data_IF_279837756394
#
_entry.id   IF_279837756394
#
_cell.length_a   1.000
_cell.length_b   1.000
_cell.length_c   1.000
_cell.angle_alpha   90.00
_cell.angle_beta   90.00
_cell.angle_gamma   90.00
#
_symmetry.space_group_name_H-M   'P 1'
#
loop_
_entity.id
_entity.type
_entity.pdbx_description
1 polymer ?
#
# COMPACT_ATOMS: atom_id res chain seq x y z
N UNK A 1 -38.73 8.08 17.14
CA UNK A 1 -37.73 6.75 17.56
C UNK A 1 -36.34 6.59 16.46
N UNK A 2 -35.56 7.29 16.87
CA UNK A 2 -34.26 7.41 15.77
C UNK A 2 -33.93 5.82 15.42
N UNK A 3 -33.87 5.45 14.20
CA UNK A 3 -33.11 4.55 13.67
C UNK A 3 -32.01 4.80 13.55
N UNK A 4 -30.81 4.22 14.20
CA UNK A 4 -29.58 4.24 13.96
C UNK A 4 -29.55 3.85 12.09
N UNK A 5 -28.87 4.74 11.59
CA UNK A 5 -28.32 3.91 10.15
C UNK A 5 -26.84 3.94 10.61
N UNK A 6 -26.57 2.54 10.70
CA UNK A 6 -25.59 1.48 11.00
C UNK A 6 -25.63 0.54 10.10
N UNK A 7 -24.11 -0.15 9.63
CA UNK A 7 -24.07 -1.62 9.36
C UNK A 7 -24.18 -2.44 10.24
N UNK A 8 -25.00 -3.98 9.82
CA UNK A 8 -25.05 -5.30 10.83
C UNK A 8 -24.23 -5.60 11.21
N UNK A 9 -22.97 -5.30 11.65
CA UNK A 9 -21.87 -6.38 11.65
C UNK A 9 -21.63 -7.82 11.49
N UNK A 10 -23.03 -8.88 12.36
CA UNK A 10 -23.03 -9.82 12.16
C UNK A 10 -23.20 -10.24 11.12
N UNK A 11 -24.67 -9.46 10.13
CA UNK A 11 -24.50 -10.16 8.72
C UNK A 11 -23.49 -9.65 7.67
N UNK A 12 -22.92 -8.39 8.08
CA UNK A 12 -21.78 -8.20 6.98
C UNK A 12 -20.44 -9.31 6.98
N UNK A 13 -20.38 -9.56 8.53
CA UNK A 13 -19.99 -10.39 9.21
C UNK A 13 -19.32 -12.38 8.18
N UNK A 14 -20.92 -12.50 8.27
CA UNK A 14 -21.61 -13.30 7.60
C UNK A 14 -21.57 -13.23 5.64
N UNK A 15 -21.30 -12.19 5.10
CA UNK A 15 -21.77 -12.06 4.08
C UNK A 15 -19.90 -12.11 3.49
N UNK A 16 -18.73 -11.74 4.35
CA UNK A 16 -17.58 -11.79 4.02
C UNK A 16 -17.40 -13.05 3.86
N UNK A 17 -17.45 -14.00 5.09
CA UNK A 17 -17.16 -15.34 5.21
C UNK A 17 -17.72 -15.78 4.37
N UNK A 18 -18.93 -15.59 3.53
CA UNK A 18 -19.63 -16.52 2.43
C UNK A 18 -19.03 -15.96 1.11
N UNK A 19 -18.14 -14.88 0.88
CA UNK A 19 -17.35 -14.52 -0.32
C UNK A 19 -15.68 -14.98 -0.37
N UNK A 20 -15.51 -15.01 1.03
CA UNK A 20 -13.79 -16.21 1.21
C UNK A 20 -13.99 -17.50 1.14
N UNK A 21 -15.08 -18.09 1.02
CA UNK A 21 -15.63 -19.72 0.97
C UNK A 21 -16.16 -19.83 -0.55
N UNK A 22 -16.75 -18.50 -1.57
CA UNK A 22 -16.72 -18.64 -3.25
C UNK A 22 -15.33 -18.17 -3.53
N UNK A 23 -14.48 -17.61 -3.01
CA UNK A 23 -13.29 -17.03 -3.56
C UNK A 23 -12.25 -18.64 -3.40
N UNK A 24 -12.22 -19.12 -2.15
CA UNK A 24 -11.48 -20.82 -2.29
C UNK A 24 -12.27 -21.78 -3.16
N UNK A 25 -13.43 -22.00 -3.23
CA UNK A 25 -14.26 -22.72 -4.69
C UNK A 25 -13.60 -21.98 -5.83
N UNK A 26 -13.37 -20.76 -6.11
CA UNK A 26 -12.92 -20.65 -7.47
C UNK A 26 -10.80 -20.86 -7.82
N UNK A 27 -10.06 -21.23 -6.78
CA UNK A 27 -8.94 -21.29 -6.24
C UNK A 27 -9.05 -23.02 -6.89
N UNK A 28 -9.92 -23.87 -6.64
CA UNK A 28 -11.08 -25.69 -6.80
C UNK A 28 -11.00 -25.17 -8.19
N UNK A 29 -11.43 -24.45 -8.57
CA UNK A 29 -11.93 -24.40 -10.13
C UNK A 29 -10.56 -24.58 -10.78
N UNK A 30 -9.92 -23.57 -10.41
CA UNK A 30 -8.38 -23.29 -11.14
C UNK A 30 -7.67 -23.82 -10.98
N UNK A 31 -7.28 -24.90 -9.85
CA UNK A 31 -6.74 -26.05 -9.83
C UNK A 31 -6.80 -27.48 -10.76
N UNK A 32 -8.12 -27.31 -10.89
CA UNK A 32 -9.15 -28.92 -11.99
C UNK A 32 -8.81 -28.07 -12.97
N UNK A 33 -9.42 -27.01 -13.87
CA UNK A 33 -8.63 -26.55 -14.98
C UNK A 33 -7.37 -26.84 -15.24
N UNK A 34 -6.04 -26.74 -14.16
CA UNK A 34 -4.49 -26.90 -14.53
C UNK A 34 -4.42 -28.30 -15.15
N UNK A 35 -4.93 -28.55 -13.88
CA UNK A 35 -4.99 -30.35 -13.74
C UNK A 35 -5.42 -31.09 -15.29
N UNK A 36 -6.51 -30.68 -15.89
CA UNK A 36 -7.00 -31.15 -17.18
C UNK A 36 -6.27 -30.22 -18.10
N UNK A 37 -5.94 -29.30 -17.97
CA UNK A 37 -4.42 -28.60 -19.07
C UNK A 37 -3.34 -29.77 -19.45
N UNK A 38 -3.08 -29.96 -18.23
CA UNK A 38 -1.80 -30.91 -18.14
C UNK A 38 -1.69 -32.15 -18.58
N UNK A 39 -3.05 -32.44 -18.26
CA UNK A 39 -3.41 -33.77 -18.28
C UNK A 39 -3.36 -34.01 -19.97
N UNK A 40 -3.80 -33.45 -20.76
CA UNK A 40 -3.44 -33.60 -22.30
C UNK A 40 -2.23 -33.60 -23.10
N UNK A 41 -1.17 -32.83 -21.87
CA UNK A 41 0.60 -33.34 -22.87
C UNK A 41 0.41 -34.76 -22.70
N UNK A 42 -0.25 -36.48 -22.30
CA UNK A 42 0.09 -37.51 -22.16
C UNK A 42 -0.18 -37.81 -23.20
N UNK A 43 -1.46 -37.03 -24.22
CA UNK A 43 -1.91 -37.27 -25.46
C UNK A 43 -2.16 -36.37 -26.73
N UNK A 44 -1.43 -35.81 -26.14
CA UNK A 44 -1.20 -34.18 -27.50
C UNK A 44 0.16 -33.79 -27.67
N UNK A 45 1.05 -33.67 -28.33
CA UNK A 45 2.28 -34.04 -28.94
C UNK A 45 2.45 -32.92 -29.80
N UNK A 46 3.01 -32.13 -29.96
CA UNK A 46 3.94 -30.73 -30.89
C UNK A 46 3.55 -29.55 -30.67
N UNK A 47 4.17 -28.30 -31.53
CA UNK A 47 3.87 -26.95 -31.48
C UNK A 47 2.43 -26.47 -30.89
N UNK A 48 1.16 -27.04 -31.26
CA UNK A 48 -0.04 -26.62 -31.36
C UNK A 48 -0.44 -27.28 -29.45
N UNK A 49 0.02 -27.90 -29.09
CA UNK A 49 -0.37 -28.53 -27.28
C UNK A 49 0.88 -27.44 -26.68
N UNK A 50 1.67 -27.38 -27.27
CA UNK A 50 2.71 -25.90 -26.24
C UNK A 50 2.10 -24.70 -26.35
N UNK A 51 1.64 -24.47 -27.64
CA UNK A 51 0.81 -22.95 -27.83
C UNK A 51 -0.39 -23.05 -26.31
N UNK A 52 -1.72 -23.83 -26.71
CA UNK A 52 -2.28 -24.29 -25.77
C UNK A 52 -1.77 -24.17 -24.39
N UNK A 53 -0.56 -24.74 -24.17
CA UNK A 53 -0.34 -24.92 -22.49
C UNK A 53 0.08 -23.56 -22.09
N UNK A 54 0.55 -22.56 -23.08
CA UNK A 54 1.36 -21.41 -22.97
C UNK A 54 -0.07 -20.25 -22.54
N UNK A 55 -1.02 -20.23 -23.41
CA UNK A 55 -2.42 -19.88 -23.60
C UNK A 55 -2.59 -20.04 -21.84
N UNK A 56 -2.78 -21.45 -21.71
CA UNK A 56 -3.24 -21.33 -19.89
C UNK A 56 -2.30 -20.23 -19.02
N UNK A 57 -0.84 -20.99 -19.38
CA UNK A 57 0.12 -20.50 -18.31
C UNK A 57 0.22 -18.96 -18.26
N UNK A 58 -0.06 -18.29 -19.39
CA UNK A 58 0.10 -17.01 -19.03
C UNK A 58 -0.94 -16.01 -19.46
N UNK A 59 -1.91 -16.15 -20.18
CA UNK A 59 -2.83 -15.55 -19.94
C UNK A 59 -4.32 -16.33 -18.84
N UNK A 60 -4.49 -17.35 -19.11
CA UNK A 60 -5.72 -17.37 -18.74
C UNK A 60 -5.99 -17.97 -17.27
N UNK A 61 -5.18 -18.61 -16.91
CA UNK A 61 -4.78 -18.63 -15.68
C UNK A 61 -4.60 -17.66 -14.26
N UNK A 62 -3.23 -17.04 -14.78
CA UNK A 62 -3.56 -15.27 -14.46
C UNK A 62 -4.62 -14.75 -14.11
N UNK A 63 -5.51 -14.59 -14.88
CA UNK A 63 -6.93 -14.20 -14.69
C UNK A 63 -8.10 -14.75 -14.09
N UNK A 64 -7.43 -16.10 -13.89
CA UNK A 64 -8.43 -16.57 -12.84
C UNK A 64 -8.23 -16.81 -11.59
N UNK A 65 -6.69 -16.51 -10.98
CA UNK A 65 -6.39 -16.22 -10.11
C UNK A 65 -6.50 -14.45 -9.77
N UNK A 66 -6.25 -13.91 -10.55
CA UNK A 66 -7.00 -12.39 -9.82
C UNK A 66 -8.16 -12.48 -9.68
N UNK A 67 -9.05 -12.54 -10.30
CA UNK A 67 -10.60 -12.98 -9.80
C UNK A 67 -10.91 -12.83 -8.45
N UNK A 68 -9.93 -14.40 -8.36
CA UNK A 68 -9.57 -15.20 -6.99
C UNK A 68 -9.69 -14.24 -5.99
N UNK A 69 -8.35 -13.74 -6.19
CA UNK A 69 -7.80 -12.77 -4.86
C UNK A 69 -8.68 -11.40 -4.61
N UNK A 70 -9.48 -10.93 -5.97
CA UNK A 70 -10.20 -9.59 -5.80
C UNK A 70 -11.79 -10.12 -4.99
N UNK A 71 -12.05 -11.41 -5.15
CA UNK A 71 -13.76 -11.90 -4.06
C UNK A 71 -12.40 -12.60 -3.01
N UNK A 72 -11.75 -12.75 -2.70
CA UNK A 72 -10.96 -12.80 -0.94
C UNK A 72 -11.37 -11.99 -0.70
N UNK A 73 -10.72 -10.62 -1.24
CA UNK A 73 -10.39 -9.36 -0.78
C UNK A 73 -11.45 -8.41 -0.41
N UNK A 74 -12.46 -8.71 -1.22
CA UNK A 74 -13.72 -8.18 -0.70
C UNK A 74 -14.72 -8.94 0.15
N UNK A 75 -14.19 -10.01 0.41
CA UNK A 75 -14.62 -10.91 1.21
C UNK A 75 -14.05 -10.39 2.96
N UNK A 76 -12.41 -9.75 2.69
CA UNK A 76 -11.84 -9.77 4.10
C UNK A 76 -12.14 -8.32 4.27
N UNK A 77 -12.19 -7.47 3.27
CA UNK A 77 -12.86 -6.17 3.69
C UNK A 77 -14.29 -5.78 4.45
N UNK A 78 -15.39 -6.62 4.02
CA UNK A 78 -16.31 -7.19 5.00
C UNK A 78 -16.14 -7.15 6.02
N UNK A 79 -15.10 -8.45 6.39
CA UNK A 79 -15.02 -8.68 7.69
C UNK A 79 -14.10 -7.76 8.98
N UNK A 80 -13.29 -6.90 8.00
CA UNK A 80 -12.65 -5.49 8.89
C UNK A 80 -13.89 -5.00 8.89
N UNK A 81 -14.75 -4.29 8.24
CA UNK A 81 -15.53 -3.22 8.76
C UNK A 81 -16.77 -3.36 9.81
N UNK A 82 -16.75 -4.82 9.84
CA UNK A 82 -17.60 -5.94 10.46
C UNK A 82 -17.14 -5.18 12.47
N UNK A 83 -15.88 -6.10 11.69
CA UNK A 83 -14.82 -6.31 13.18
C UNK A 83 -14.55 -4.59 14.12
N UNK A 84 -14.24 -3.68 12.90
CA UNK A 84 -13.97 -2.10 13.38
C UNK A 84 -15.62 -1.28 13.96
N UNK A 85 -16.29 -2.05 13.48
CA UNK A 85 -17.91 -1.54 14.15
C UNK A 85 -18.43 -2.01 15.77
N UNK A 86 -17.48 -3.47 15.33
CA UNK A 86 -17.88 -4.36 17.18
C UNK A 86 -16.80 -3.31 17.99
N UNK A 87 -15.78 -3.20 17.51
CA UNK A 87 -14.91 -2.83 18.19
C UNK A 87 -15.34 -0.98 18.69
N UNK A 88 -15.81 0.11 18.08
CA UNK A 88 -16.68 0.71 18.47
C UNK A 88 -17.92 1.07 19.32
N UNK A 89 -18.71 -0.60 19.34
CA UNK A 89 -20.03 -0.17 19.64
C UNK A 89 -19.77 -1.09 21.37
N UNK A 90 -18.40 -1.79 21.64
CA UNK A 90 -18.22 -2.10 22.64
C UNK A 90 -16.89 -1.17 23.77
N UNK A 91 -16.79 -0.35 22.86
CA UNK A 91 -15.75 0.64 23.80
C UNK A 91 -16.54 1.68 24.61
N UNK A 92 -17.88 2.10 24.44
CA UNK A 92 -18.80 2.47 25.35
C UNK A 92 -19.12 1.86 26.87
N UNK A 93 -18.22 1.57 27.48
CA UNK A 93 -18.50 0.92 28.65
C UNK A 93 -17.44 1.04 29.41
N UNK A 94 -16.33 1.91 29.59
CA UNK A 94 -14.92 1.73 30.54
C UNK A 94 -14.38 3.29 31.10
N UNK A 95 -14.93 3.71 31.80
CA UNK A 95 -14.32 5.12 32.31
C UNK A 95 -13.06 4.91 33.27
N UNK A 96 -11.92 5.81 33.36
CA UNK A 96 -10.89 5.82 33.31
C UNK A 96 -10.42 5.31 35.11
N UNK A 97 -9.20 5.06 34.94
CA UNK A 97 -8.38 4.71 36.43
C UNK A 97 -7.00 4.53 36.21
N UNK A 98 -6.54 5.23 36.83
CA UNK A 98 -5.30 5.79 37.12
C UNK A 98 -4.57 5.10 38.07
N UNK A 99 -2.84 4.82 37.83
CA UNK A 99 -1.94 4.19 38.33
C UNK A 99 -0.95 3.60 37.51
N UNK A 100 0.33 4.40 37.55
CA UNK A 100 1.41 5.09 38.28
C UNK A 100 2.55 3.84 38.24
N UNK A 101 3.78 4.62 37.31
CA UNK A 101 5.28 3.71 37.59
C UNK A 101 6.05 3.91 39.05
N UNK A 102 6.83 3.43 39.13
CA UNK A 102 8.51 3.72 38.67
C UNK A 102 9.02 2.29 38.30
N UNK A 103 10.55 2.66 38.16
CA UNK A 103 11.70 3.77 38.91
C UNK A 103 13.06 3.15 38.30
N UNK A 104 14.03 3.37 37.43
CA UNK A 104 15.33 3.81 37.75
C UNK A 104 16.49 2.98 38.22
N UNK A 105 17.51 2.61 37.16
CA UNK A 105 18.86 2.44 37.72
C UNK A 105 19.57 1.65 36.28
N UNK A 106 20.62 2.41 35.36
CA UNK A 106 21.68 2.78 36.03
C UNK A 106 23.00 1.75 34.99
N UNK A 107 23.32 1.59 34.03
CA UNK A 107 24.87 2.06 34.01
C UNK A 107 25.38 1.91 32.62
N UNK A 108 26.11 2.59 31.62
CA UNK A 108 27.35 2.75 30.83
C UNK A 108 28.37 2.64 30.75
N UNK A 109 29.32 1.93 30.35
CA UNK A 109 30.86 2.48 29.60
C UNK A 109 30.84 2.31 27.86
N UNK A 110 31.46 2.79 27.48
CA UNK A 110 32.75 3.40 26.35
C UNK A 110 33.54 2.07 25.72
N UNK A 111 33.59 2.27 24.62
CA UNK A 111 34.87 1.91 23.68
C UNK A 111 34.72 1.55 22.68
N UNK A 112 35.65 1.32 21.52
CA UNK A 112 35.77 2.82 20.31
C UNK A 112 36.48 2.10 19.21
N UNK A 113 36.46 2.79 18.10
CA UNK A 113 37.24 2.55 16.73
C UNK A 113 36.21 2.28 15.63
N UNK A 114 36.87 2.42 14.63
CA UNK A 114 37.31 2.96 13.65
C UNK A 114 37.62 2.54 12.23
N UNK A 115 38.04 3.42 11.21
CA UNK A 115 37.33 3.19 9.58
C UNK A 115 38.14 2.77 8.71
N UNK A 116 37.76 2.48 7.42
CA UNK A 116 38.23 2.10 5.90
C UNK A 116 37.24 1.95 4.92
N UNK A 117 38.22 2.77 3.83
CA UNK A 117 37.33 3.37 2.87
C UNK A 117 37.73 2.80 1.71
N UNK A 118 36.91 2.55 0.43
CA UNK A 118 36.95 2.68 -0.94
C UNK A 118 38.31 1.65 -1.69
N UNK A 119 37.56 1.03 -3.35
CA UNK A 119 38.05 2.06 -4.45
C UNK A 119 36.47 1.61 -5.35
N UNK A 120 36.75 2.33 -6.77
CA UNK A 120 36.04 2.05 -7.85
C UNK A 120 36.82 2.09 -8.82
N UNK A 121 36.22 1.74 -9.98
CA UNK A 121 36.55 1.54 -11.60
C UNK A 121 35.27 0.48 -12.18
N UNK A 122 35.57 1.06 -13.76
CA UNK A 122 34.78 2.00 -14.29
C UNK A 122 33.87 2.03 -15.61
N UNK A 123 32.94 3.15 -15.78
CA UNK A 123 31.99 2.95 -16.99
C UNK A 123 31.32 1.93 -17.93
N UNK A 124 30.25 2.47 -18.16
CA UNK A 124 29.40 3.61 -18.59
C UNK A 124 28.03 3.62 -19.19
N UNK A 125 27.33 4.49 -19.73
CA UNK A 125 26.34 5.35 -20.17
C UNK A 125 24.73 5.10 -19.94
N UNK A 126 24.03 6.49 -19.42
CA UNK A 126 24.19 7.52 -19.54
C UNK A 126 23.08 8.40 -19.00
N UNK A 127 22.56 9.26 -18.60
CA UNK A 127 21.74 10.02 -18.03
C UNK A 127 22.27 11.69 -17.27
N UNK A 128 22.06 12.63 -17.69
CA UNK A 128 22.45 14.03 -17.00
C UNK A 128 21.71 14.08 -15.92
N UNK A 129 22.67 15.00 -15.56
CA UNK A 129 23.07 15.64 -13.66
C UNK A 129 21.64 16.23 -13.05
N UNK A 130 21.96 16.82 -12.15
CA UNK A 130 22.45 16.41 -10.60
C UNK A 130 22.27 16.52 -9.49
N UNK A 131 21.93 15.18 -8.82
CA UNK A 131 22.09 15.30 -7.36
C UNK A 131 22.72 13.88 -6.83
N UNK A 132 23.72 13.99 -5.69
CA UNK A 132 24.27 12.29 -5.38
C UNK A 132 22.87 11.92 -4.85
N UNK A 133 21.99 10.94 -6.00
CA UNK A 133 21.03 10.42 -5.89
C UNK A 133 21.12 9.52 -4.01
N UNK A 134 20.16 9.67 -3.34
CA UNK A 134 20.45 8.90 -2.30
C UNK A 134 20.19 7.56 -2.07
N UNK A 135 20.51 6.96 -1.17
CA UNK A 135 19.91 5.37 -1.02
C UNK A 135 18.53 4.91 -1.35
N UNK A 136 17.54 6.11 -0.50
CA UNK A 136 16.34 6.26 -0.37
C UNK A 136 16.34 6.59 -2.30
N UNK A 137 16.38 7.66 -2.61
CA UNK A 137 16.31 7.95 -4.15
C UNK A 137 16.39 6.73 -5.48
N UNK A 138 17.46 6.06 -4.92
CA UNK A 138 17.51 4.84 -5.43
C UNK A 138 16.55 3.47 -5.51
N UNK A 139 15.80 3.54 -4.24
CA UNK A 139 15.02 2.24 -3.77
C UNK A 139 13.70 2.71 -4.32
N UNK A 140 13.39 4.00 -4.06
CA UNK A 140 12.08 4.95 -4.10
C UNK A 140 12.07 4.59 -6.36
N UNK A 141 12.75 4.52 -6.63
CA UNK A 141 13.08 4.52 -8.41
C UNK A 141 12.93 3.30 -8.66
N UNK A 142 13.67 2.04 -7.88
CA UNK A 142 13.59 0.58 -7.72
C UNK A 142 12.12 0.16 -7.39
N UNK A 143 11.12 0.28 -6.66
CA UNK A 143 9.82 0.65 -6.26
C UNK A 143 8.99 0.95 -7.33
N UNK A 144 8.83 1.85 -7.76
CA UNK A 144 8.32 2.69 -8.91
C UNK A 144 8.62 1.81 -10.17
N UNK A 145 9.31 1.41 -10.75
CA UNK A 145 9.79 0.57 -11.88
C UNK A 145 8.85 -0.83 -11.79
N UNK A 146 8.80 -1.57 -10.35
CA UNK A 146 8.44 -2.91 -9.98
C UNK A 146 6.70 -2.37 -9.90
N UNK A 147 6.15 -1.25 -9.24
CA UNK A 147 4.80 -1.57 -9.43
C UNK A 147 4.01 -0.62 -10.69
N UNK A 148 4.73 0.48 -10.98
CA UNK A 148 4.31 1.02 -12.04
C UNK A 148 3.15 0.23 -13.43
N UNK A 149 1.90 0.37 -13.49
CA UNK A 149 1.66 -0.52 -14.69
C UNK A 149 0.78 -1.90 -14.07
N UNK A 150 1.20 -1.76 -12.64
CA UNK A 150 0.62 -3.25 -12.07
C UNK A 150 -0.11 -3.22 -10.93
N UNK A 151 -0.98 -3.68 -10.72
CA UNK A 151 -2.10 -4.15 -9.65
C UNK A 151 -1.66 -4.00 -8.42
N UNK A 152 -1.36 -3.71 -7.16
CA UNK A 152 -0.95 -3.07 -6.23
C UNK A 152 -1.98 -3.60 -5.10
N UNK A 153 -2.05 -4.49 -4.41
CA UNK A 153 -3.13 -4.73 -3.34
C UNK A 153 -2.19 -5.57 -2.36
N UNK A 154 -1.66 -4.42 -1.38
CA UNK A 154 -0.89 -5.41 -0.05
C UNK A 154 -1.94 -6.07 1.35
N UNK A 155 -2.87 -5.09 1.40
CA UNK A 155 -3.73 -5.57 3.12
C UNK A 155 -4.40 -6.74 2.62
N UNK A 156 -4.80 -6.79 1.29
CA UNK A 156 -5.96 -7.31 0.66
C UNK A 156 -7.43 -6.98 1.03
N UNK A 157 -7.33 -5.95 1.26
CA UNK A 157 -8.63 -5.25 1.73
C UNK A 157 -9.10 -4.22 0.44
N UNK A 158 -10.51 -4.11 0.42
CA UNK A 158 -10.69 -3.19 -0.63
C UNK A 158 -10.17 -3.08 -2.12
N UNK A 159 -9.04 -4.19 -2.32
CA UNK A 159 -9.02 -4.10 -3.87
C UNK A 159 -7.71 -2.95 -3.60
N UNK A 160 -7.54 -2.46 -4.72
CA UNK A 160 -6.35 -1.81 -5.35
C UNK A 160 -6.34 -0.39 -4.64
N UNK A 161 -6.10 -0.12 -3.75
CA UNK A 161 -6.16 1.54 -2.99
C UNK A 161 -4.67 2.13 -3.23
N UNK A 162 -4.94 3.44 -3.47
CA UNK A 162 -3.91 4.62 -2.93
C UNK A 162 -3.00 3.79 -1.57
N UNK A 163 -3.82 3.43 -0.52
CA UNK A 163 -3.36 3.03 0.61
C UNK A 163 -2.40 1.64 0.64
N UNK A 164 -2.87 1.25 -0.85
CA UNK A 164 -1.77 -0.22 -0.75
C UNK A 164 -0.53 0.65 -1.33
N UNK A 165 -0.36 1.19 -2.33
CA UNK A 165 0.88 1.77 -2.80
C UNK A 165 1.70 2.50 -1.38
N UNK A 166 1.09 3.21 -0.65
CA UNK A 166 2.02 3.82 0.38
C UNK A 166 2.33 2.40 1.82
N UNK A 167 1.60 1.45 1.96
CA UNK A 167 1.48 0.48 2.63
C UNK A 167 2.42 -0.66 2.00
N UNK A 168 2.48 -1.18 1.35
CA UNK A 168 4.13 -1.67 0.16
C UNK A 168 5.33 -0.71 0.19
N UNK A 169 5.06 0.54 -0.25
CA UNK A 169 5.88 1.20 0.31
C UNK A 169 6.79 1.68 1.77
N UNK A 170 6.04 1.78 2.55
CA UNK A 170 6.52 1.55 3.91
C UNK A 170 7.02 0.33 4.06
N UNK A 171 6.37 -0.54 4.15
CA UNK A 171 7.13 -2.14 4.10
C UNK A 171 8.41 -2.04 2.98
N UNK A 172 8.58 -2.24 2.01
CA UNK A 172 9.76 -2.17 0.93
C UNK A 172 10.87 -1.57 1.15
N UNK A 173 10.28 -0.39 1.11
CA UNK A 173 11.48 1.02 1.26
C UNK A 173 11.81 1.69 2.11
N UNK A 174 10.92 1.83 3.37
CA UNK A 174 10.68 2.42 4.83
C UNK A 174 11.37 1.54 5.49
N UNK A 175 10.88 -0.04 5.49
CA UNK A 175 11.20 -1.08 6.45
C UNK A 175 10.26 -0.67 8.03
N UNK A 176 9.16 -0.16 7.87
CA UNK A 176 8.46 0.48 9.11
C UNK A 176 7.14 -0.80 9.23
N UNK A 177 6.54 -0.84 9.96
CA UNK A 177 5.45 -1.76 10.58
C UNK A 177 4.25 -0.51 9.80
N UNK A 178 3.52 -1.55 9.86
CA UNK A 178 1.81 -1.12 9.15
C UNK A 178 1.29 0.24 10.07
N UNK A 179 1.11 1.34 9.30
CA UNK A 179 0.42 2.54 9.99
C UNK A 179 -0.69 2.17 9.81
N UNK A 180 -1.71 3.25 10.84
CA UNK A 180 -3.04 2.80 11.21
C UNK A 180 -3.85 3.72 10.65
N UNK A 181 -4.88 3.52 9.86
CA UNK A 181 -5.73 4.63 9.67
C UNK A 181 -7.61 4.74 10.11
N UNK A 182 -7.21 5.58 11.79
CA UNK A 182 -8.27 4.88 12.94
C UNK A 182 -9.18 6.36 12.41
N UNK A 183 -9.31 6.79 11.80
CA UNK A 183 -9.97 8.44 12.26
C UNK A 183 -11.16 7.85 10.85
N UNK A 184 -10.55 7.56 10.19
CA UNK A 184 -11.31 7.62 8.67
C UNK A 184 -11.06 6.47 8.01
N UNK A 185 -10.23 5.29 8.49
CA UNK A 185 -10.36 4.10 7.16
C UNK A 185 -9.01 4.52 6.33
N UNK A 186 -8.91 5.77 6.15
CA UNK A 186 -8.21 6.32 4.76
C UNK A 186 -7.21 6.79 4.57
N UNK A 187 -6.52 6.93 3.56
CA UNK A 187 -5.52 7.64 3.54
C UNK A 187 -5.09 8.90 4.39
N UNK A 188 -5.71 9.99 4.24
CA UNK A 188 -5.41 11.29 5.16
C UNK A 188 -5.04 11.08 6.55
N UNK A 189 -5.49 10.08 7.08
CA UNK A 189 -5.25 9.27 8.80
C UNK A 189 -3.84 9.17 8.81
N UNK A 190 -2.96 8.91 8.18
CA UNK A 190 -1.21 8.61 8.03
C UNK A 190 -0.91 10.07 8.16
N UNK A 191 -1.71 11.17 8.00
CA UNK A 191 -1.17 12.78 8.51
C UNK A 191 -1.58 12.79 9.50
N UNK A 192 -2.89 13.08 9.71
CA UNK A 192 -3.57 13.65 10.62
C UNK A 192 -3.67 12.81 12.02
N UNK A 193 -3.53 11.68 12.29
CA UNK A 193 -3.34 10.88 13.21
C UNK A 193 -1.88 10.67 13.36
N UNK A 194 -1.19 11.28 12.70
CA UNK A 194 0.51 11.14 12.69
C UNK A 194 1.31 11.36 14.22
N UNK A 195 0.62 11.57 15.64
CA UNK A 195 0.84 11.16 16.61
C UNK A 195 0.86 10.04 16.71
N UNK A 196 -0.10 9.37 16.94
CA UNK A 196 -0.68 8.17 17.38
C UNK A 196 -0.96 7.04 16.29
N UNK A 197 -0.41 6.97 15.08
CA UNK A 197 -0.94 5.91 14.02
C UNK A 197 0.55 4.93 14.18
N UNK A 198 1.61 5.84 14.27
CA UNK A 198 3.21 4.58 14.08
C UNK A 198 4.22 5.70 13.70
N UNK A 199 3.24 6.92 12.32
CA UNK A 199 4.00 7.43 11.24
C UNK A 199 5.22 8.53 12.00
N UNK A 200 5.04 8.85 13.54
CA UNK A 200 6.11 9.49 13.64
C UNK A 200 7.54 8.95 14.00
N UNK A 201 7.31 7.52 13.86
CA UNK A 201 8.69 6.58 14.23
C UNK A 201 9.54 6.80 12.66
N UNK A 202 8.81 6.53 11.99
CA UNK A 202 9.13 6.35 10.62
C UNK A 202 9.61 7.47 9.77
N UNK A 203 8.73 8.80 9.73
CA UNK A 203 8.80 9.87 8.95
C UNK A 203 8.90 10.71 9.62
N UNK A 204 9.62 12.36 8.91
CA UNK A 204 8.91 13.43 9.28
C UNK A 204 7.73 13.93 8.35
N UNK A 205 7.13 13.93 9.54
CA UNK A 205 5.80 15.16 8.75
C UNK A 205 6.21 16.60 8.31
N UNK A 206 5.99 17.22 7.24
CA UNK A 206 6.46 18.55 6.72
C UNK A 206 4.77 19.06 6.39
N UNK A 207 4.08 19.98 6.59
CA UNK A 207 2.87 20.72 6.13
C UNK A 207 3.35 21.64 5.00
N UNK A 208 2.06 21.27 4.24
CA UNK A 208 1.97 21.67 2.69
C UNK A 208 2.67 23.62 2.81
N UNK A 209 3.52 23.81 2.22
CA UNK A 209 3.69 25.40 2.24
C UNK A 209 5.34 25.32 3.09
N UNK A 210 5.44 24.33 3.63
CA UNK A 210 6.52 23.94 4.34
C UNK A 210 7.73 23.95 3.93
N UNK A 211 7.51 23.61 2.63
CA UNK A 211 9.22 22.87 2.05
C UNK A 211 8.35 22.38 0.63
N UNK A 212 9.57 22.24 -0.27
CA UNK A 212 9.29 21.61 -1.65
C UNK A 212 9.26 19.80 -1.54
N UNK A 213 8.31 19.13 -1.91
CA UNK A 213 8.47 17.81 -2.18
C UNK A 213 10.13 17.15 -2.26
N UNK A 214 10.45 16.10 -1.89
CA UNK A 214 11.67 15.68 -2.59
C UNK A 214 11.20 13.87 -2.91
N UNK A 215 12.40 13.36 -3.68
CA UNK A 215 12.07 12.18 -3.85
C UNK A 215 12.11 11.24 -3.10
N UNK A 216 11.04 10.04 -2.46
CA UNK A 216 10.70 9.42 -1.73
C UNK A 216 9.71 9.79 -0.65
N UNK A 217 9.40 10.94 -0.71
CA UNK A 217 8.42 11.44 0.29
C UNK A 217 6.84 11.06 -0.18
N UNK A 218 6.09 10.91 0.70
CA UNK A 218 4.39 9.99 0.72
C UNK A 218 3.94 11.64 0.88
N UNK A 219 3.60 12.01 -0.27
CA UNK A 219 2.25 13.27 -0.70
C UNK A 219 0.90 12.41 0.08
N UNK A 220 0.06 13.32 0.98
CA UNK A 220 -1.21 13.10 1.20
C UNK A 220 -1.78 14.50 0.93
N UNK A 221 -3.26 13.86 0.18
CA UNK A 221 -4.07 14.84 0.26
C UNK A 221 -5.26 14.63 0.73
N UNK A 222 -6.19 15.74 1.32
CA UNK A 222 -7.01 15.76 2.25
C UNK A 222 -8.17 15.73 1.81
N UNK A 223 -8.63 16.05 0.74
CA UNK A 223 -9.85 15.82 -0.15
C UNK A 223 -11.04 14.74 -0.33
N UNK A 224 -12.48 15.20 0.56
CA UNK A 224 -13.05 13.49 0.21
C UNK A 224 -13.00 12.80 1.92
N UNK A 225 -13.66 12.08 1.69
CA UNK A 225 -13.70 11.25 3.10
C UNK A 225 -12.35 10.19 3.27
N UNK A 226 -11.65 9.55 2.76
CA UNK A 226 -10.73 8.97 2.59
C UNK A 226 -9.42 9.60 2.68
N UNK A 227 -9.40 10.83 1.98
CA UNK A 227 -8.11 11.53 1.11
C UNK A 227 -7.67 10.75 0.13
N UNK A 228 -6.18 11.15 -0.36
CA UNK A 228 -5.91 10.28 -1.24
C UNK A 228 -4.22 10.40 -1.09
N UNK A 229 -2.88 9.58 -1.17
CA UNK A 229 -1.95 9.28 -0.78
C UNK A 229 -0.88 8.88 -2.31
N UNK A 230 -0.05 9.38 -2.73
CA UNK A 230 1.18 8.84 -3.47
C UNK A 230 2.47 8.89 -2.90
N UNK A 231 3.52 8.15 -3.76
CA UNK A 231 4.82 8.27 -3.33
C UNK A 231 5.76 9.03 -4.70
N UNK A 232 6.38 10.26 -4.27
CA UNK A 232 6.99 11.03 -4.84
C UNK A 232 8.27 10.51 -5.80
N UNK A 233 8.12 10.22 -7.24
CA UNK A 233 9.11 9.53 -7.70
C UNK A 233 10.38 10.56 -8.39
N UNK A 234 9.68 11.59 -8.70
CA UNK A 234 10.85 12.72 -9.14
C UNK A 234 10.55 13.88 -8.59
N UNK A 235 10.85 15.15 -8.50
CA UNK A 235 10.89 16.37 -8.45
C UNK A 235 11.09 17.10 -9.58
N UNK A 236 10.64 18.59 -9.80
CA UNK A 236 11.02 19.14 -11.09
C UNK A 236 10.95 20.72 -10.40
N UNK A 237 11.48 21.34 -10.99
CA UNK A 237 10.79 22.97 -11.07
C UNK A 237 9.48 23.65 -10.82
N UNK A 238 8.82 23.07 -11.86
CA UNK A 238 7.66 23.17 -11.94
C UNK A 238 6.76 22.08 -11.38
N UNK A 239 6.98 21.23 -10.36
CA UNK A 239 6.22 19.95 -9.62
C UNK A 239 6.53 18.88 -9.19
N UNK A 240 6.07 17.78 -9.60
CA UNK A 240 6.79 16.23 -8.79
C UNK A 240 6.09 15.36 -9.78
N UNK A 241 6.35 14.25 -9.86
CA UNK A 241 5.51 12.90 -10.23
C UNK A 241 5.34 11.63 -9.00
N UNK A 242 4.60 11.55 -9.33
CA UNK A 242 4.25 10.39 -7.89
C UNK A 242 3.55 9.24 -8.14
N UNK A 243 4.10 8.09 -7.85
CA UNK A 243 3.33 6.93 -8.19
C UNK A 243 2.40 6.77 -7.01
N UNK A 244 0.77 6.70 -7.77
CA UNK A 244 -0.55 6.60 -7.09
C UNK A 244 -0.81 5.56 -7.87
N UNK A 245 -2.66 5.20 -7.01
CA UNK A 245 -3.12 4.40 -7.57
C UNK A 245 -4.59 4.87 -7.28
N UNK A 246 -5.32 4.19 -8.17
CA UNK A 246 -7.30 4.67 -8.07
C UNK A 246 -7.01 6.33 -7.96
N UNK A 247 -6.20 6.94 -8.80
CA UNK A 247 -6.13 8.37 -8.96
C UNK A 247 -7.36 8.88 -9.69
N UNK A 248 -7.94 8.54 -10.28
CA UNK A 248 -9.10 8.71 -11.38
C UNK A 248 -10.49 8.78 -10.93
N UNK A 249 -11.44 9.48 -11.11
CA UNK A 249 -12.93 9.23 -10.41
C UNK A 249 -13.51 8.38 -11.35
N UNK A 250 -12.49 7.06 -11.67
CA UNK A 250 -12.91 5.67 -12.11
C UNK A 250 -12.74 4.96 -11.00
N UNK A 251 -12.32 5.30 -9.79
CA UNK A 251 -12.74 4.85 -8.49
C UNK A 251 -13.98 4.67 -8.00
N UNK A 252 -14.48 3.85 -8.67
CA UNK A 252 -16.60 3.93 -7.71
C UNK A 252 -15.99 3.19 -6.97
N UNK A 253 -16.82 2.98 -5.66
CA UNK A 253 -16.90 2.56 -4.42
C UNK A 253 -17.11 1.31 -4.64
N UNK A 254 -17.09 0.45 -6.00
CA UNK A 254 -17.73 -0.71 -6.77
C UNK A 254 -16.17 -1.41 -7.55
N UNK A 255 -15.30 -0.90 -7.99
CA UNK A 255 -14.93 -1.28 -9.03
C UNK A 255 -13.31 -1.26 -8.27
N UNK A 256 -12.71 -2.24 -8.65
CA UNK A 256 -11.50 -3.28 -7.88
C UNK A 256 -10.29 -2.39 -7.91
N UNK A 257 -10.42 -1.10 -7.70
CA UNK A 257 -9.13 0.02 -7.95
C UNK A 257 -8.68 -0.16 -9.26
N UNK A 258 -7.64 0.66 -9.83
CA UNK A 258 -6.69 0.54 -10.99
C UNK A 258 -5.59 0.48 -10.65
N UNK A 259 -4.27 -0.19 -11.65
CA UNK A 259 -3.22 -0.06 -11.57
C UNK A 259 -2.37 1.00 -11.27
N UNK A 260 -1.21 0.98 -10.44
CA UNK A 260 -0.36 2.00 -10.15
C UNK A 260 0.32 2.59 -11.37
N UNK A 261 -0.04 3.97 -11.12
CA UNK A 261 0.57 4.96 -12.00
C UNK A 261 1.42 6.12 -12.05
N UNK A 262 2.30 6.32 -12.47
CA UNK A 262 3.37 7.88 -12.59
C UNK A 262 2.44 8.84 -12.63
N UNK A 263 1.62 9.43 -12.32
CA UNK A 263 0.74 10.88 -12.12
C UNK A 263 1.76 12.44 -12.05
N UNK A 264 1.94 13.46 -13.04
CA UNK A 264 2.57 14.62 -13.01
C UNK A 264 1.83 15.41 -12.51
N UNK A 265 2.32 16.22 -11.60
CA UNK A 265 1.71 16.69 -10.51
C UNK A 265 1.78 18.64 -10.80
N UNK A 266 1.12 19.69 -11.24
CA UNK A 266 2.25 21.25 -11.45
C UNK A 266 1.55 21.79 -9.96
N UNK A 267 3.22 22.61 -9.62
CA UNK A 267 2.59 23.18 -8.50
C UNK A 267 1.79 24.52 -9.02
N UNK A 268 0.72 24.53 -7.77
CA UNK A 268 -0.14 25.38 -8.09
C UNK A 268 -1.55 25.06 -8.60
N UNK A 269 -1.30 24.12 -9.00
CA UNK A 269 -2.99 22.95 -9.75
C UNK A 269 -3.39 22.57 -8.81
N UNK A 270 -2.31 21.43 -7.86
CA UNK A 270 -2.96 20.89 -6.77
C UNK A 270 -3.74 21.65 -5.56
N UNK A 271 -5.16 21.00 -5.16
CA UNK A 271 -5.64 21.32 -4.38
C UNK A 271 -5.59 20.41 -3.09
N UNK A 272 -5.62 20.98 -1.92
CA UNK A 272 -5.80 20.07 -0.51
C UNK A 272 -4.84 19.06 -0.30
N UNK A 273 -3.31 18.89 -0.63
CA UNK A 273 -2.41 18.84 -0.37
C UNK A 273 -2.50 19.24 1.60
N UNK A 274 -2.49 18.21 2.36
CA UNK A 274 -2.17 18.51 3.65
C UNK A 274 -0.42 18.44 4.25
N UNK A 275 0.23 17.76 3.29
CA UNK A 275 1.56 17.80 3.18
C UNK A 275 2.32 16.31 2.79
N UNK A 276 3.42 16.34 3.17
CA UNK A 276 4.52 15.42 3.05
C UNK A 276 4.71 14.35 3.96
N UNK A 277 4.86 13.19 4.12
CA UNK A 277 5.32 12.32 4.97
C UNK A 277 7.21 12.11 4.76
N UNK A 278 7.62 12.89 5.07
CA UNK A 278 9.47 12.22 4.09
C UNK A 278 10.16 10.89 5.32
N UNK A 279 10.54 9.77 4.73
CA UNK A 279 10.72 8.75 5.45
C UNK A 279 12.52 9.37 6.28
N UNK A 280 12.97 8.91 7.55
CA UNK A 280 13.61 9.15 8.16
C UNK A 280 14.71 8.22 7.43
N UNK A 281 16.29 8.79 7.50
CA UNK A 281 17.46 7.89 6.64
C UNK A 281 17.20 7.07 8.28
N UNK A 282 16.27 4.92 7.33
CA UNK A 282 17.28 4.30 8.25
C UNK A 282 18.50 4.40 8.64
N UNK A 283 19.28 4.32 9.66
CA UNK A 283 20.38 4.35 9.98
C UNK A 283 20.74 2.81 9.86
#
# INVERSE_FOLDING_TARGET
MNQFVGMDPAIVQQIGTRLKQRAAHLREITAAVESAVHSLQGNWDGQDATDFQAWWTHQHRPALTAVTEQIEGLGQSALNNAQEQLAVSGGAGAGPGAGAAPGHGGVTPVATGGPGAAPQGPGGGGAPSGAPQTDLDRKTAAFAATWNGKYLDYDKAYGNQCYDVFSQYNHDVVGGPGIHAATTGGAKDIYNDYGTNGAAAHYQRIAAGDGPPRVGDVVVWGNGTYGHVGVVTAVTDGGFTALEQNTDGRASSTSTGAVTHQVTHTYGEQRGILGYLRPKSTV
#
